data_IF_872058009719
#
_entry.id   IF_872058009719
#
_cell.length_a   1.000
_cell.length_b   1.000
_cell.length_c   1.000
_cell.angle_alpha   90.00
_cell.angle_beta   90.00
_cell.angle_gamma   90.00
#
_symmetry.space_group_name_H-M   'P 1'
#
loop_
_entity.id
_entity.type
_entity.pdbx_description
1 polymer ?
#
# COMPACT_ATOMS: atom_id res chain seq x y z
N UNK A 1 36.42 12.12 -26.95
CA UNK A 1 35.40 12.17 -27.09
C UNK A 1 35.91 10.48 -27.06
N UNK A 2 35.46 9.24 -26.33
CA UNK A 2 35.60 8.03 -26.29
C UNK A 2 35.10 7.01 -27.13
N UNK A 3 35.82 6.20 -27.54
CA UNK A 3 35.40 4.96 -29.13
C UNK A 3 34.81 4.12 -28.68
N UNK A 4 34.06 4.14 -27.67
CA UNK A 4 32.63 3.45 -27.70
C UNK A 4 31.29 4.72 -27.60
N UNK A 5 31.51 5.43 -27.17
CA UNK A 5 30.68 6.42 -27.61
C UNK A 5 30.44 7.22 -29.02
N UNK A 6 31.35 6.77 -29.82
CA UNK A 6 31.69 6.88 -30.82
C UNK A 6 30.56 5.39 -31.83
N UNK A 7 30.70 4.72 -31.42
CA UNK A 7 30.14 3.25 -31.87
C UNK A 7 31.53 2.17 -32.42
N UNK A 8 32.52 2.66 -31.84
CA UNK A 8 33.83 1.55 -32.22
C UNK A 8 34.06 0.64 -31.36
N UNK A 9 33.78 0.53 -30.37
CA UNK A 9 33.68 -0.11 -29.31
C UNK A 9 32.34 -0.46 -28.11
N UNK A 10 32.77 -1.54 -27.37
CA UNK A 10 31.50 -1.41 -26.31
C UNK A 10 32.40 -0.90 -24.99
N UNK A 11 31.69 -0.27 -23.79
CA UNK A 11 32.01 0.05 -22.91
C UNK A 11 32.84 -1.22 -21.63
N UNK A 12 34.07 -0.97 -21.26
CA UNK A 12 34.60 -1.68 -20.56
C UNK A 12 33.98 -2.24 -18.40
N UNK A 13 34.16 -3.56 -18.52
CA UNK A 13 33.66 -3.75 -16.62
C UNK A 13 34.10 -2.40 -16.17
N UNK A 14 35.46 -1.88 -16.45
CA UNK A 14 36.03 -0.72 -15.53
C UNK A 14 35.12 0.36 -15.38
N UNK A 15 34.98 0.50 -17.12
CA UNK A 15 34.18 2.03 -17.48
C UNK A 15 32.84 1.87 -16.65
N UNK A 16 32.50 1.19 -16.79
CA UNK A 16 30.98 0.75 -15.95
C UNK A 16 30.93 0.75 -14.75
N UNK A 17 31.65 0.37 -14.27
CA UNK A 17 32.11 0.42 -12.30
C UNK A 17 31.86 2.15 -12.07
N UNK A 18 33.16 2.48 -13.43
CA UNK A 18 33.34 3.80 -13.00
C UNK A 18 31.81 4.93 -13.02
N UNK A 19 30.97 4.89 -14.11
CA UNK A 19 29.66 4.86 -14.20
C UNK A 19 28.68 4.97 -13.28
N UNK A 20 28.94 3.41 -12.40
CA UNK A 20 28.02 3.21 -11.54
C UNK A 20 28.34 3.75 -10.21
N UNK A 21 29.64 4.08 -9.82
CA UNK A 21 30.30 5.18 -8.99
C UNK A 21 29.20 6.63 -8.91
N UNK A 22 29.11 6.94 -10.36
CA UNK A 22 28.25 8.49 -10.64
C UNK A 22 26.69 8.46 -10.47
N UNK A 23 26.18 7.11 -10.02
CA UNK A 23 24.96 6.69 -10.10
C UNK A 23 24.25 6.14 -11.21
N UNK A 24 24.78 6.04 -12.45
CA UNK A 24 24.46 5.35 -13.41
C UNK A 24 24.28 4.01 -13.67
N UNK A 25 22.75 3.57 -13.74
CA UNK A 25 22.05 2.39 -14.13
C UNK A 25 23.14 1.44 -15.35
N UNK A 26 24.04 0.65 -14.66
CA UNK A 26 24.83 0.10 -16.15
C UNK A 26 23.87 -1.28 -16.47
N UNK A 27 23.06 -1.44 -15.83
CA UNK A 27 22.18 -2.31 -16.63
C UNK A 27 21.38 -2.13 -17.70
N UNK A 28 20.39 -0.82 -17.60
CA UNK A 28 20.29 0.35 -18.30
C UNK A 28 21.40 0.87 -19.66
N UNK A 29 22.38 0.87 -18.92
CA UNK A 29 23.81 1.21 -20.35
C UNK A 29 23.64 0.01 -21.37
N UNK A 30 23.65 -1.01 -20.92
CA UNK A 30 24.22 -2.68 -21.41
C UNK A 30 22.81 -3.31 -22.53
N UNK A 31 21.34 -3.07 -21.78
CA UNK A 31 20.34 -3.70 -22.35
C UNK A 31 19.14 -2.75 -22.85
N UNK A 32 19.47 -1.31 -22.21
CA UNK A 32 18.16 -0.63 -22.42
C UNK A 32 17.23 -1.13 -21.36
N UNK A 33 17.67 -1.62 -20.65
CA UNK A 33 16.06 -1.84 -19.27
C UNK A 33 16.65 -1.18 -18.05
N UNK A 34 16.07 -0.65 -17.25
CA UNK A 34 16.48 -0.67 -15.86
C UNK A 34 16.57 -1.64 -14.98
N UNK A 35 17.80 -1.60 -14.05
CA UNK A 35 17.15 -2.50 -13.06
C UNK A 35 15.99 -2.30 -12.23
N UNK A 36 15.41 -3.36 -11.89
CA UNK A 36 14.03 -3.07 -11.11
C UNK A 36 14.50 -2.47 -9.90
N UNK A 37 13.78 -1.75 -8.90
CA UNK A 37 14.13 -0.74 -7.39
C UNK A 37 14.71 -1.74 -6.64
N UNK A 38 15.86 -1.64 -6.00
CA UNK A 38 16.34 -2.03 -4.93
C UNK A 38 15.23 -2.42 -4.22
N UNK A 39 14.37 -3.53 -3.88
CA UNK A 39 13.27 -3.72 -2.35
C UNK A 39 13.80 -4.23 -1.03
N UNK A 40 13.24 -3.55 -0.16
CA UNK A 40 13.19 -3.91 1.30
C UNK A 40 12.79 -5.27 1.61
N UNK A 41 13.05 -5.88 2.64
CA UNK A 41 13.43 -7.28 3.31
C UNK A 41 11.52 -7.24 3.51
N UNK A 42 10.89 -6.36 3.55
CA UNK A 42 9.29 -6.43 3.89
C UNK A 42 8.64 -6.13 2.51
N UNK A 43 8.83 -5.25 1.73
CA UNK A 43 8.69 -5.09 0.24
C UNK A 43 8.63 -6.24 -0.44
N UNK A 44 9.79 -6.96 -0.43
CA UNK A 44 10.31 -8.27 -1.08
C UNK A 44 9.26 -9.68 -0.48
N UNK A 45 9.50 -9.50 0.82
CA UNK A 45 8.15 -10.53 1.48
C UNK A 45 6.84 -10.53 0.60
N UNK A 46 6.33 -9.49 1.24
CA UNK A 46 5.03 -8.88 0.52
C UNK A 46 4.61 -9.74 -1.09
N UNK A 47 5.65 -9.05 -2.21
CA UNK A 47 5.59 -9.08 -3.42
C UNK A 47 5.68 -10.80 -3.41
N UNK A 48 6.51 -11.86 -2.44
CA UNK A 48 6.69 -13.13 -2.87
C UNK A 48 5.28 -13.72 -2.75
N UNK A 49 4.91 -13.33 -1.48
CA UNK A 49 3.56 -13.83 -0.88
C UNK A 49 2.35 -13.36 -1.98
N UNK A 50 2.33 -11.98 -2.80
CA UNK A 50 1.53 -12.29 -3.85
C UNK A 50 1.56 -12.66 -4.83
N UNK A 51 2.72 -13.17 -5.26
CA UNK A 51 2.54 -14.00 -6.73
C UNK A 51 2.43 -15.17 -6.59
N UNK A 52 2.57 -15.66 -5.15
CA UNK A 52 2.25 -17.56 -4.98
C UNK A 52 0.42 -17.34 -4.74
N UNK A 53 0.28 -16.33 -3.96
CA UNK A 53 -1.39 -16.28 -4.01
C UNK A 53 -1.86 -16.46 -4.60
N UNK A 54 -3.27 -16.89 -4.44
CA UNK A 54 -4.88 -17.06 -5.27
C UNK A 54 -5.08 -16.09 -6.02
N UNK A 55 -5.98 -15.90 -7.36
CA UNK A 55 -6.51 -14.49 -7.81
C UNK A 55 -7.48 -14.42 -6.50
N UNK A 56 -8.18 -14.66 -5.78
CA UNK A 56 -8.76 -14.24 -4.92
C UNK A 56 -8.49 -13.55 -3.96
N UNK A 57 -7.44 -13.90 -3.27
CA UNK A 57 -6.23 -13.40 -2.48
C UNK A 57 -5.68 -12.39 -2.81
N UNK A 58 -5.36 -12.24 -4.02
CA UNK A 58 -5.01 -11.20 -4.78
C UNK A 58 -5.26 -9.99 -4.76
N UNK A 59 -6.87 -10.53 -5.05
CA UNK A 59 -7.87 -9.20 -5.31
C UNK A 59 -8.31 -8.38 -3.87
N UNK A 60 -8.43 -9.34 -2.84
CA UNK A 60 -8.61 -9.15 -1.27
C UNK A 60 -7.15 -8.08 -0.98
N UNK A 61 -5.99 -8.92 -1.35
CA UNK A 61 -4.92 -7.83 -0.84
C UNK A 61 -4.91 -6.25 -1.59
N UNK A 62 -5.26 -6.46 -2.88
CA UNK A 62 -5.41 -5.40 -3.58
C UNK A 62 -6.30 -4.04 -3.17
N UNK A 63 -7.80 -4.57 -3.18
CA UNK A 63 -8.72 -3.94 -2.13
C UNK A 63 -8.50 -3.40 -0.78
N UNK A 64 -7.96 -4.51 0.08
CA UNK A 64 -7.32 -3.83 1.50
C UNK A 64 -6.53 -2.34 1.42
N UNK A 65 -5.31 -2.56 0.43
CA UNK A 65 -4.40 -1.81 0.21
C UNK A 65 -4.66 -0.87 -0.08
N UNK A 66 -5.84 -0.64 -1.65
CA UNK A 66 -6.11 0.90 -2.10
C UNK A 66 -7.44 1.51 -1.35
N UNK A 67 -8.47 0.50 -0.60
CA UNK A 67 -9.18 1.06 0.42
C UNK A 67 -8.84 1.39 1.61
N UNK A 68 -7.41 1.49 1.88
CA UNK A 68 -7.64 1.98 3.29
C UNK A 68 -7.06 3.80 3.04
N UNK A 69 -6.31 3.69 1.86
CA UNK A 69 -6.12 5.04 1.76
C UNK A 69 -4.86 5.67 2.11
N UNK A 70 -4.01 6.71 2.34
CA UNK A 70 -2.89 7.42 3.29
C UNK A 70 -3.44 7.45 4.22
N UNK A 71 -4.49 8.02 4.80
CA UNK A 71 -4.67 8.40 6.02
C UNK A 71 -5.69 6.80 6.36
N UNK A 72 -5.49 5.76 7.18
CA UNK A 72 -6.78 5.00 7.18
C UNK A 72 -7.13 5.90 8.89
N UNK A 73 -7.90 7.04 8.33
CA UNK A 73 -9.04 6.95 9.83
C UNK A 73 -9.84 5.86 10.24
N UNK A 74 -9.49 5.75 11.49
CA UNK A 74 -9.89 4.25 12.16
C UNK A 74 -11.48 4.70 12.09
N UNK A 75 -12.44 3.61 11.42
CA UNK A 75 -13.55 3.27 11.51
C UNK A 75 -14.20 3.77 12.62
N UNK A 76 -15.04 4.62 12.59
CA UNK A 76 -16.31 4.97 13.14
C UNK A 76 -17.03 3.65 14.10
N UNK A 77 -16.41 2.96 14.31
CA UNK A 77 -17.34 1.94 14.28
C UNK A 77 -18.76 1.99 15.22
N UNK A 78 -19.92 2.27 14.38
CA UNK A 78 -20.86 2.10 14.99
C UNK A 78 -21.44 0.95 14.86
N UNK A 79 -20.75 -0.23 15.22
CA UNK A 79 -20.90 -1.88 15.13
C UNK A 79 -21.90 -2.50 16.12
N UNK A 80 -22.49 -1.56 16.48
CA UNK A 80 -24.01 -2.34 17.76
C UNK A 80 -24.73 -0.87 17.58
N UNK A 81 -25.72 -0.75 16.41
CA UNK A 81 -26.33 -0.05 17.41
C UNK A 81 -27.80 -0.81 17.74
N UNK A 82 -27.77 -1.27 18.97
CA UNK A 82 -28.77 -2.23 19.52
C UNK A 82 -29.76 -0.76 20.19
N UNK A 83 -30.82 -1.82 19.40
CA UNK A 83 -32.20 -0.73 19.56
C UNK A 83 -32.85 -1.44 20.96
N UNK A 84 -33.36 -0.65 21.98
CA UNK A 84 -34.00 -1.04 22.71
C UNK A 84 -35.35 -0.66 22.78
N UNK A 85 -36.72 -1.28 22.66
CA UNK A 85 -37.69 -1.09 22.76
C UNK A 85 -38.10 -0.89 24.56
N UNK A 86 -38.41 -0.16 24.99
CA UNK A 86 -38.84 -0.10 26.66
C UNK A 86 -40.32 0.29 26.74
N UNK A 87 -41.31 0.27 25.85
CA UNK A 87 -42.50 -0.10 26.25
C UNK A 87 -43.66 -0.73 24.64
N UNK A 88 -44.20 -1.08 24.96
CA UNK A 88 -45.16 -1.64 23.47
C UNK A 88 -45.99 -0.28 22.85
N UNK A 89 -45.40 0.07 21.76
CA UNK A 89 -45.82 1.11 21.12
C UNK A 89 -45.13 1.97 20.72
N UNK A 90 -43.56 2.20 21.69
CA UNK A 90 -42.74 3.17 21.52
C UNK A 90 -41.77 3.19 20.33
N UNK A 91 -41.49 4.16 19.87
CA UNK A 91 -40.71 4.89 18.50
C UNK A 91 -39.64 5.18 19.41
N UNK A 92 -38.54 4.61 19.04
CA UNK A 92 -36.81 5.41 18.87
C UNK A 92 -36.74 6.42 17.89
N UNK A 93 -36.59 7.45 18.55
CA UNK A 93 -36.45 8.81 17.75
C UNK A 93 -35.23 9.04 17.84
N UNK A 94 -33.59 8.58 17.13
CA UNK A 94 -32.71 9.35 17.36
C UNK A 94 -31.54 8.05 17.94
N UNK A 95 -30.57 8.16 17.26
CA UNK A 95 -29.32 7.52 17.40
C UNK A 95 -28.54 8.42 18.36
N UNK A 96 -27.75 8.21 19.51
CA UNK A 96 -27.19 9.08 20.41
C UNK A 96 -25.88 7.77 20.71
N UNK A 97 -24.62 8.49 20.72
CA UNK A 97 -23.37 7.91 20.35
C UNK A 97 -22.37 8.81 21.48
N UNK A 98 -22.33 8.17 22.84
CA UNK A 98 -21.72 8.80 23.88
C UNK A 98 -21.99 10.09 24.56
N UNK A 99 -22.73 9.77 25.83
CA UNK A 99 -23.20 10.52 26.46
C UNK A 99 -24.10 10.15 27.91
N UNK A 100 -23.91 10.61 28.99
CA UNK A 100 -25.11 9.52 29.96
C UNK A 100 -26.20 10.38 29.93
N UNK A 101 -27.22 9.71 30.33
CA UNK A 101 -28.65 10.15 30.02
C UNK A 101 -28.90 10.21 32.08
N UNK A 102 -29.43 12.00 32.44
CA UNK A 102 -30.46 11.67 33.44
C UNK A 102 -31.57 11.90 33.25
N UNK A 103 -32.63 10.61 33.66
CA UNK A 103 -33.39 10.64 33.40
C UNK A 103 -34.27 11.17 34.81
N UNK A 104 -34.87 12.57 34.86
CA UNK A 104 -35.90 12.91 35.81
C UNK A 104 -37.40 12.56 36.12
N UNK A 105 -37.75 12.30 36.82
CA UNK A 105 -38.85 11.41 37.05
C UNK A 105 -39.94 13.08 37.38
N UNK A 106 -40.93 12.80 36.69
CA UNK A 106 -42.24 14.25 36.96
C UNK A 106 -43.11 13.32 37.52
#
# INVERSE_FOLDING_TARGET
MIDWEKGVSSPTAAQLAALAGLGVDVQYVVTGSMAPPALGAEESTLLSYFREATPEVRRAAMGALIGAGPSAQAPNRIRDLTMHNTSPGGVQVGIQSGGTIKTGKR
#
